data_IF_549044397657
#
_entry.id   IF_549044397657
#
_cell.length_a   1.000
_cell.length_b   1.000
_cell.length_c   1.000
_cell.angle_alpha   90.00
_cell.angle_beta   90.00
_cell.angle_gamma   90.00
#
_symmetry.space_group_name_H-M   'P 1'
#
loop_
_entity.id
_entity.type
_entity.pdbx_description
1 polymer ?
#
# COMPACT_ATOMS: atom_id res chain seq x y z
N UNK A 1 13.20 -30.92 -30.16
CA UNK A 1 12.37 -29.58 -29.66
C UNK A 1 12.64 -28.15 -31.11
N UNK A 2 11.44 -27.98 -30.82
CA UNK A 2 11.55 -26.91 -32.40
C UNK A 2 11.87 -25.93 -32.16
N UNK A 3 13.13 -25.32 -32.74
CA UNK A 3 13.66 -24.16 -32.23
C UNK A 3 12.80 -22.66 -32.72
N UNK A 4 11.80 -22.64 -33.10
CA UNK A 4 10.64 -22.07 -33.32
C UNK A 4 9.15 -21.24 -32.14
N UNK A 5 9.40 -22.59 -31.49
CA UNK A 5 8.02 -22.31 -30.17
C UNK A 5 7.98 -21.12 -29.14
N UNK A 6 7.83 -20.22 -29.50
CA UNK A 6 8.05 -19.18 -28.29
C UNK A 6 7.20 -19.79 -27.20
N UNK A 7 8.27 -19.80 -26.17
CA UNK A 7 7.74 -20.24 -24.51
C UNK A 7 6.33 -19.35 -24.49
N UNK A 8 5.22 -20.41 -24.31
CA UNK A 8 3.51 -20.05 -24.13
C UNK A 8 3.72 -19.11 -22.48
N UNK A 9 3.34 -17.97 -22.66
CA UNK A 9 3.42 -17.54 -21.28
C UNK A 9 2.70 -18.19 -19.93
N UNK A 10 3.40 -18.29 -19.39
CA UNK A 10 3.18 -18.93 -17.98
C UNK A 10 1.84 -18.38 -17.19
N UNK A 11 0.71 -19.11 -17.58
CA UNK A 11 -0.58 -18.74 -17.30
C UNK A 11 -0.49 -18.92 -15.82
N UNK A 12 -0.16 -17.65 -14.61
CA UNK A 12 -0.04 -17.82 -13.69
C UNK A 12 -0.74 -18.23 -12.89
N UNK A 13 -2.52 -17.79 -12.98
CA UNK A 13 -3.32 -18.34 -12.88
C UNK A 13 -4.08 -19.73 -12.90
N UNK A 14 -3.41 -20.56 -13.65
CA UNK A 14 -3.48 -22.22 -14.41
C UNK A 14 -2.26 -23.10 -13.13
N UNK A 15 -1.36 -22.09 -12.60
CA UNK A 15 -0.65 -23.10 -11.92
C UNK A 15 -1.29 -23.12 -10.45
N UNK A 16 -0.77 -24.60 -9.92
CA UNK A 16 -0.75 -25.07 -8.39
C UNK A 16 -0.81 -23.91 -7.52
N UNK A 17 -1.93 -23.63 -6.69
CA UNK A 17 -1.97 -22.60 -5.46
C UNK A 17 -0.67 -22.16 -5.00
N UNK A 18 0.22 -23.26 -3.99
CA UNK A 18 1.81 -23.00 -3.47
C UNK A 18 2.58 -22.57 -4.48
N UNK A 19 2.53 -23.02 -6.16
CA UNK A 19 3.22 -22.22 -6.90
C UNK A 19 2.78 -20.78 -7.15
N UNK A 20 1.91 -20.65 -7.34
CA UNK A 20 1.48 -19.28 -7.22
C UNK A 20 1.69 -18.44 -6.38
N UNK A 21 1.66 -19.04 -4.81
CA UNK A 21 2.17 -18.10 -4.08
C UNK A 21 3.46 -17.96 -3.64
N UNK A 22 4.55 -19.08 -3.96
CA UNK A 22 5.71 -18.71 -4.11
C UNK A 22 5.93 -18.00 -4.99
N UNK A 23 5.33 -17.65 -6.07
CA UNK A 23 5.65 -16.69 -7.04
C UNK A 23 5.47 -15.18 -6.70
N UNK A 24 4.33 -15.12 -6.23
CA UNK A 24 4.15 -14.08 -5.97
C UNK A 24 4.59 -13.60 -4.45
N UNK A 25 5.16 -14.96 -3.57
CA UNK A 25 5.67 -14.12 -2.74
C UNK A 25 7.40 -13.57 -2.67
N UNK A 26 7.88 -13.77 -4.14
CA UNK A 26 9.06 -13.63 -4.52
C UNK A 26 9.21 -12.45 -5.77
N UNK A 27 7.96 -11.59 -5.54
CA UNK A 27 7.48 -10.57 -6.90
C UNK A 27 8.04 -9.13 -5.73
N UNK A 28 8.43 -8.49 -6.54
CA UNK A 28 8.48 -6.96 -6.16
C UNK A 28 6.95 -6.38 -6.00
N UNK A 29 6.89 -5.32 -5.28
CA UNK A 29 5.91 -4.82 -5.11
C UNK A 29 4.96 -4.44 -6.17
N UNK A 30 5.37 -3.78 -7.28
CA UNK A 30 4.63 -2.93 -7.99
C UNK A 30 4.04 -3.97 -9.46
N UNK A 31 4.78 -5.09 -9.25
CA UNK A 31 4.37 -6.29 -9.89
C UNK A 31 3.09 -6.97 -9.06
N UNK A 32 2.75 -7.31 -8.07
CA UNK A 32 2.20 -7.36 -7.00
C UNK A 32 0.71 -6.59 -7.10
N UNK A 33 1.44 -5.15 -6.94
CA UNK A 33 -0.10 -4.38 -7.11
C UNK A 33 -0.57 -4.40 -8.39
N UNK A 34 0.30 -4.50 -9.81
CA UNK A 34 -0.56 -4.49 -10.77
C UNK A 34 -1.44 -5.96 -10.74
N UNK A 35 -0.97 -6.97 -10.62
CA UNK A 35 -1.49 -8.03 -10.66
C UNK A 35 -2.78 -8.25 -9.84
N UNK A 36 -2.86 -7.57 -8.71
CA UNK A 36 -4.04 -7.05 -7.83
C UNK A 36 -5.23 -6.29 -8.45
N UNK A 37 -4.86 -5.32 -8.98
CA UNK A 37 -5.51 -4.66 -10.33
C UNK A 37 -6.43 -5.75 -11.52
N UNK A 38 -6.47 -6.56 -11.49
CA UNK A 38 -7.08 -7.33 -12.40
C UNK A 38 -7.90 -8.30 -10.87
N UNK A 39 -8.99 -8.18 -11.74
CA UNK A 39 -10.46 -8.80 -11.40
C UNK A 39 -10.13 -10.78 -10.87
N UNK A 40 -9.50 -11.09 -11.92
CA UNK A 40 -9.34 -12.75 -11.17
C UNK A 40 -8.58 -13.25 -10.47
N UNK A 41 -7.64 -11.94 -10.21
CA UNK A 41 -6.92 -11.68 -8.81
C UNK A 41 -7.36 -11.86 -7.46
N UNK A 42 -8.16 -10.78 -7.41
CA UNK A 42 -8.98 -10.57 -6.99
C UNK A 42 -10.10 -11.63 -5.89
N UNK A 43 -10.49 -12.30 -6.49
CA UNK A 43 -11.09 -13.52 -6.55
C UNK A 43 -11.28 -14.85 -5.62
N UNK A 44 -9.79 -14.13 -4.99
CA UNK A 44 -8.98 -15.69 -4.43
C UNK A 44 -8.83 -15.26 -2.54
N UNK A 45 -9.77 -14.95 -2.02
CA UNK A 45 -9.53 -14.47 -0.70
C UNK A 45 -8.25 -14.72 0.28
N UNK A 46 -7.45 -16.21 -0.22
CA UNK A 46 -6.76 -16.62 0.99
C UNK A 46 -5.31 -16.81 0.28
N UNK A 47 -5.22 -15.63 -1.07
CA UNK A 47 -4.20 -15.12 -1.46
C UNK A 47 -3.68 -14.49 -1.45
N UNK A 48 -3.60 -14.00 -0.30
CA UNK A 48 -3.36 -12.19 -0.04
C UNK A 48 -1.83 -12.49 0.41
N UNK A 49 -0.92 -11.92 -0.27
CA UNK A 49 0.44 -11.86 0.20
C UNK A 49 0.79 -11.04 1.56
N UNK A 50 1.09 -11.59 2.55
CA UNK A 50 1.39 -11.00 3.59
C UNK A 50 2.62 -10.04 3.86
N UNK A 51 2.12 -9.29 4.02
CA UNK A 51 2.96 -7.35 4.44
C UNK A 51 3.10 -7.55 5.29
N UNK A 52 4.33 -7.07 5.87
CA UNK A 52 4.56 -7.34 7.41
C UNK A 52 3.61 -5.55 8.11
N UNK A 53 3.87 -4.39 7.69
CA UNK A 53 3.28 -3.26 8.03
C UNK A 53 2.82 -2.42 6.68
N UNK A 54 1.54 -1.46 6.87
CA UNK A 54 1.22 -0.21 6.06
C UNK A 54 1.53 0.61 7.14
N UNK A 55 2.24 1.82 6.42
CA UNK A 55 2.17 2.96 7.51
C UNK A 55 1.86 3.62 6.84
N UNK A 56 0.65 4.94 7.11
CA UNK A 56 0.36 6.35 6.54
C UNK A 56 1.32 7.42 7.57
N UNK A 57 2.12 8.01 6.73
CA UNK A 57 2.77 8.92 7.41
C UNK A 57 2.61 10.52 6.64
N UNK A 58 2.05 11.46 7.79
CA UNK A 58 1.85 12.65 7.10
C UNK A 58 2.78 13.77 7.79
N UNK A 59 3.53 14.26 7.48
CA UNK A 59 4.45 15.30 8.12
C UNK A 59 3.92 16.42 8.20
N UNK A 60 4.93 17.71 8.62
CA UNK A 60 4.15 18.86 9.00
C UNK A 60 4.11 19.66 7.55
N UNK A 61 4.75 19.40 6.87
CA UNK A 61 5.50 19.51 5.29
C UNK A 61 4.51 18.56 4.25
N UNK A 62 3.45 18.68 3.54
CA UNK A 62 2.82 17.61 3.19
C UNK A 62 3.23 16.78 2.32
N UNK A 63 4.44 18.15 1.27
CA UNK A 63 4.94 17.81 0.24
C UNK A 63 5.92 15.89 0.27
N UNK A 64 6.44 15.72 1.82
CA UNK A 64 6.91 14.71 2.13
C UNK A 64 5.96 13.41 2.78
N UNK A 65 4.58 13.74 2.71
CA UNK A 65 3.54 12.72 2.88
C UNK A 65 3.95 11.01 2.47
N UNK A 66 3.62 10.12 2.73
CA UNK A 66 3.75 8.68 1.98
C UNK A 66 3.01 8.11 2.80
N UNK A 67 2.38 6.89 1.84
CA UNK A 67 2.25 5.25 2.31
C UNK A 67 3.71 4.67 2.39
N UNK A 68 3.91 3.84 3.51
CA UNK A 68 5.02 3.47 3.76
C UNK A 68 4.66 1.85 3.74
N UNK A 69 5.20 0.42 2.32
CA UNK A 69 4.68 -0.56 2.91
C UNK A 69 6.19 -1.29 3.03
N UNK A 70 5.82 -2.12 4.28
CA UNK A 70 7.01 -3.18 4.49
C UNK A 70 6.99 -4.49 4.23
N UNK A 71 7.99 -5.04 3.73
CA UNK A 71 7.70 -6.87 3.12
C UNK A 71 9.06 -7.36 3.95
N UNK A 72 8.97 -8.23 5.09
CA UNK A 72 10.00 -8.75 5.83
C UNK A 72 11.08 -7.98 6.58
N UNK A 73 11.02 -6.87 6.41
CA UNK A 73 11.91 -5.94 7.39
C UNK A 73 12.83 -5.43 6.41
N UNK A 74 13.15 -5.42 5.51
CA UNK A 74 14.50 -5.61 4.06
C UNK A 74 13.58 -4.40 2.98
N UNK A 75 12.67 -4.44 2.67
CA UNK A 75 12.64 -3.40 1.52
C UNK A 75 11.24 -2.38 2.25
N UNK A 76 11.19 -1.29 1.87
CA UNK A 76 10.66 -0.51 2.06
C UNK A 76 10.89 0.98 1.14
N UNK A 77 8.95 0.10 0.95
CA UNK A 77 8.01 0.93 -0.53
C UNK A 77 7.63 1.92 -0.12
N UNK A 78 7.51 2.99 -0.57
CA UNK A 78 7.08 4.71 -0.33
C UNK A 78 6.28 4.79 -1.43
N UNK A 79 4.76 5.29 -1.04
CA UNK A 79 3.73 5.48 -2.36
C UNK A 79 3.74 7.15 -1.92
N UNK A 80 4.26 7.94 -2.09
CA UNK A 80 4.24 9.52 -2.33
C UNK A 80 3.06 9.97 -2.28
N UNK A 81 2.48 10.77 -1.58
CA UNK A 81 0.98 11.18 -1.71
C UNK A 81 1.38 12.74 -1.99
N UNK A 82 2.41 13.83 -2.87
CA UNK A 82 2.02 14.41 -3.52
C UNK A 82 2.09 13.92 -4.74
N UNK A 83 0.81 14.90 -5.84
CA UNK A 83 0.38 14.64 -7.01
C UNK A 83 1.97 14.68 -8.10
N UNK A 84 2.60 15.08 -7.57
CA UNK A 84 4.03 15.96 -8.80
C UNK A 84 4.93 14.95 -8.12
N UNK A 85 5.00 13.78 -7.54
CA UNK A 85 5.76 13.49 -7.34
C UNK A 85 6.33 12.27 -8.19
N UNK A 86 8.06 12.05 -8.37
CA UNK A 86 8.00 11.07 -9.31
C UNK A 86 8.94 10.02 -8.69
N UNK A 87 8.52 8.65 -9.39
CA UNK A 87 9.05 7.33 -8.75
C UNK A 87 10.58 7.38 -8.34
N UNK A 88 11.07 6.82 -7.80
CA UNK A 88 12.92 6.56 -7.86
C UNK A 88 12.90 5.98 -6.46
N UNK A 89 14.10 5.26 -7.16
CA UNK A 89 14.29 4.18 -6.27
C UNK A 89 16.35 5.03 -5.66
N UNK A 90 16.36 4.54 -4.51
CA UNK A 90 17.64 5.62 -3.67
C UNK A 90 18.20 4.50 -2.61
N UNK A 91 19.17 3.95 -2.26
CA UNK A 91 19.51 3.69 -0.73
C UNK A 91 19.60 5.11 0.47
N UNK A 92 19.30 4.27 1.32
CA UNK A 92 19.46 5.09 2.88
C UNK A 92 20.30 4.07 3.92
N UNK A 93 21.52 4.26 3.86
CA UNK A 93 22.65 3.20 4.61
C UNK A 93 22.30 1.93 4.16
N UNK A 94 22.13 0.94 4.21
CA UNK A 94 21.89 -0.91 4.09
C UNK A 94 20.35 -0.78 3.14
N UNK A 95 19.82 0.21 3.21
CA UNK A 95 18.33 -0.09 3.12
C UNK A 95 18.05 0.61 1.82
N UNK A 96 17.25 -0.12 0.93
CA UNK A 96 16.54 0.13 -0.51
C UNK A 96 14.93 0.63 0.04
N UNK A 97 15.06 1.93 -0.58
CA UNK A 97 14.27 2.84 -0.85
C UNK A 97 13.59 3.02 -2.05
N UNK A 98 12.03 2.36 -2.41
CA UNK A 98 11.55 2.54 -3.68
C UNK A 98 10.39 3.16 -3.57
N UNK A 99 10.47 4.13 -4.03
CA UNK A 99 9.14 5.89 -4.52
C UNK A 99 8.39 5.61 -5.36
N UNK A 100 6.91 5.40 -5.17
CA UNK A 100 6.19 5.55 -6.25
C UNK A 100 5.70 6.76 -5.78
N UNK A 101 4.64 7.02 -7.16
CA UNK A 101 3.73 8.25 -7.23
C UNK A 101 2.59 7.42 -6.66
N UNK A 102 1.36 8.00 -6.04
CA UNK A 102 0.37 7.89 -6.14
C UNK A 102 -0.92 8.25 -7.36
N UNK A 103 -0.54 9.33 -7.84
CA UNK A 103 -1.13 8.97 -8.92
C UNK A 103 -1.30 8.41 -9.92
N UNK A 104 0.15 7.66 -10.64
CA UNK A 104 0.50 6.81 -11.65
C UNK A 104 -0.12 5.46 -11.18
N UNK A 105 -0.02 4.86 -9.50
CA UNK A 105 -1.00 4.05 -9.40
C UNK A 105 -2.24 3.73 -9.30
N UNK A 106 -2.93 5.16 -8.78
CA UNK A 106 -4.23 5.34 -8.65
C UNK A 106 -4.85 5.08 -10.27
N UNK A 107 -4.47 5.49 -11.24
CA UNK A 107 -4.53 5.40 -12.95
C UNK A 107 -4.49 3.50 -13.01
N UNK A 108 -4.16 3.08 -12.94
CA UNK A 108 -4.30 1.51 -12.62
C UNK A 108 -5.27 0.88 -12.12
N UNK A 109 -5.69 1.22 -11.10
CA UNK A 109 -7.21 1.08 -10.03
C UNK A 109 -8.15 1.37 -10.54
N UNK A 110 -9.25 0.78 -10.74
CA UNK A 110 -10.45 1.12 -11.28
C UNK A 110 -10.95 1.03 -10.07
N UNK A 111 -12.11 2.10 -9.72
CA UNK A 111 -13.03 2.32 -8.62
C UNK A 111 -13.22 3.98 -8.56
N UNK A 112 -13.99 4.21 -7.86
CA UNK A 112 -15.23 4.62 -7.98
C UNK A 112 -14.50 6.08 -7.01
N UNK A 113 -13.44 6.39 -6.41
CA UNK A 113 -12.82 6.97 -5.57
C UNK A 113 -11.92 8.55 -6.24
N UNK A 114 -12.46 9.71 -6.21
CA UNK A 114 -11.65 10.61 -6.68
C UNK A 114 -10.36 11.16 -6.55
N UNK A 115 -10.28 11.37 -4.88
CA UNK A 115 -8.99 11.38 -4.58
C UNK A 115 -7.58 9.61 -4.92
N UNK A 116 -6.82 10.24 -5.44
CA UNK A 116 -5.90 8.89 -5.63
C UNK A 116 -5.29 8.47 -4.35
N UNK A 117 -5.23 9.11 -3.21
CA UNK A 117 -4.53 9.00 -2.36
C UNK A 117 -5.31 8.42 -1.32
N UNK A 118 -6.65 8.24 -1.44
CA UNK A 118 -7.50 7.47 -0.79
C UNK A 118 -7.97 5.91 -1.53
N UNK A 119 -8.08 6.24 -3.13
CA UNK A 119 -8.33 5.27 -3.75
C UNK A 119 -7.40 4.42 -3.68
N UNK A 120 -5.99 4.69 -3.58
CA UNK A 120 -4.80 3.86 -3.49
C UNK A 120 -4.60 2.67 -2.24
N UNK A 121 -4.57 4.34 -0.90
CA UNK A 121 -4.84 3.57 0.22
C UNK A 121 -5.86 2.37 0.33
N UNK A 122 -7.39 2.42 -0.23
CA UNK A 122 -8.16 1.79 0.00
C UNK A 122 -7.93 0.42 -0.96
N UNK A 123 -7.54 0.73 -1.99
CA UNK A 123 -6.91 -0.74 -2.59
C UNK A 123 -6.11 -1.43 -2.12
N UNK A 124 -4.73 -1.26 -1.38
CA UNK A 124 -3.92 -1.92 -0.51
C UNK A 124 -4.75 -2.19 0.30
N UNK A 125 -5.24 -1.79 1.24
CA UNK A 125 -6.28 -2.45 2.66
C UNK A 125 -7.05 -3.39 2.20
N UNK A 126 -7.87 -3.65 0.95
CA UNK A 126 -8.50 -4.69 0.51
C UNK A 126 -7.65 -5.96 0.14
N UNK A 127 -7.08 -5.35 -1.06
CA UNK A 127 -6.05 -6.75 -1.55
C UNK A 127 -4.87 -7.26 -0.14
N UNK A 128 -4.34 -6.46 0.53
CA UNK A 128 -3.11 -7.20 1.56
C UNK A 128 -3.61 -7.76 2.28
N UNK A 129 -2.93 -8.62 3.05
CA UNK A 129 -3.01 -8.35 4.60
C UNK A 129 -1.96 -8.03 5.22
N UNK A 130 -2.54 -6.89 5.82
CA UNK A 130 -0.73 -6.28 7.10
C UNK A 130 -1.16 -7.00 8.60
N UNK A 131 0.18 -7.13 8.84
CA UNK A 131 0.22 -7.53 10.59
C UNK A 131 0.19 -6.31 11.60
N UNK A 132 0.70 -4.93 10.84
CA UNK A 132 0.43 -3.81 11.62
C UNK A 132 -0.25 -3.04 10.43
N UNK A 133 -1.34 -1.69 11.39
CA UNK A 133 -2.00 -0.78 10.26
C UNK A 133 -1.41 0.56 10.77
N UNK A 134 -0.63 1.64 10.40
CA UNK A 134 -0.38 2.94 11.83
C UNK A 134 -0.62 3.76 11.05
N UNK A 135 -1.18 5.51 11.57
CA UNK A 135 -1.24 5.88 10.74
C UNK A 135 -0.26 7.06 11.72
N UNK A 136 0.41 8.14 11.18
CA UNK A 136 1.53 8.96 12.09
C UNK A 136 1.20 10.55 11.56
N UNK A 137 -0.06 10.93 12.20
CA UNK A 137 -0.10 12.66 11.48
C UNK A 137 0.95 13.35 12.39
N UNK A 138 1.90 14.10 11.50
CA UNK A 138 2.74 15.59 12.98
C UNK A 138 1.94 17.03 12.38
N UNK A 139 0.66 16.77 11.42
CA UNK A 139 0.49 17.96 11.49
C UNK A 139 -1.05 18.23 11.89
N UNK A 140 -1.89 19.65 12.06
CA UNK A 140 -2.98 19.99 12.55
C UNK A 140 -4.17 19.52 11.25
N UNK A 141 -4.69 18.35 11.87
CA UNK A 141 -5.71 17.82 10.72
C UNK A 141 -7.28 18.75 10.65
N UNK A 142 -7.34 19.56 9.37
CA UNK A 142 -8.87 19.86 9.16
C UNK A 142 -9.60 19.24 9.06
N UNK A 143 -10.80 19.16 9.47
CA UNK A 143 -11.79 18.29 9.02
C UNK A 143 -12.27 18.85 6.78
N UNK A 144 -12.39 19.55 7.28
CA UNK A 144 -12.54 20.34 5.72
C UNK A 144 -11.47 20.32 4.70
N UNK A 145 -10.17 20.05 4.64
CA UNK A 145 -9.46 20.19 4.11
C UNK A 145 -8.64 18.43 3.84
N UNK A 146 -9.26 18.16 5.21
CA UNK A 146 -8.10 16.60 5.20
C UNK A 146 -9.54 15.39 5.64
N UNK A 147 -10.82 15.77 4.77
CA UNK A 147 -10.97 14.80 4.31
C UNK A 147 -11.43 12.91 4.06
N UNK A 148 -10.20 13.05 3.61
CA UNK A 148 -9.55 11.88 2.86
C UNK A 148 -8.88 10.84 4.41
N UNK A 149 -8.67 11.90 5.34
CA UNK A 149 -7.97 11.56 6.21
C UNK A 149 -9.42 10.86 7.75
N UNK A 150 -10.23 11.45 7.33
CA UNK A 150 -11.31 11.02 8.43
C UNK A 150 -11.92 10.00 8.49
N UNK A 151 -11.73 9.90 6.12
CA UNK A 151 -12.41 8.24 5.93
C UNK A 151 -11.41 7.40 6.10
N UNK A 152 -10.19 7.22 6.34
CA UNK A 152 -9.66 5.80 6.66
C UNK A 152 -9.23 5.91 8.13
N UNK A 153 -9.06 6.99 8.58
CA UNK A 153 -8.80 6.67 10.29
C UNK A 153 -9.31 5.58 10.75
N UNK A 154 -10.72 5.17 10.82
CA UNK A 154 -11.31 3.54 11.01
C UNK A 154 -10.75 2.58 10.83
N UNK A 155 -9.61 2.29 9.80
CA UNK A 155 -8.94 1.55 9.19
C UNK A 155 -7.87 1.06 9.62
N UNK A 156 -7.37 1.92 10.51
CA UNK A 156 -5.75 1.63 11.20
C UNK A 156 -6.16 1.28 12.70
N UNK A 157 -5.56 0.35 13.26
CA UNK A 157 -5.19 -0.17 14.52
C UNK A 157 -4.73 0.94 15.02
N UNK A 158 -3.53 1.28 14.63
CA UNK A 158 -2.09 2.69 15.95
C UNK A 158 -2.66 3.52 14.62
N UNK A 159 -2.93 4.84 15.87
CA UNK A 159 -3.07 6.23 15.12
C UNK A 159 -2.72 6.95 16.56
N UNK A 160 -1.47 7.81 15.89
CA UNK A 160 -1.13 9.23 16.41
C UNK A 160 -1.37 9.93 15.47
N UNK A 161 -1.82 11.22 16.41
CA UNK A 161 -2.10 12.63 15.97
C UNK A 161 -1.51 13.44 16.86
N UNK A 162 -0.71 14.54 15.99
CA UNK A 162 0.53 15.55 17.20
C UNK A 162 -1.08 16.50 17.56
N UNK A 163 -1.80 16.61 18.41
CA UNK A 163 -3.25 17.68 18.76
C UNK A 163 -2.11 18.98 18.91
N UNK A 164 -2.64 20.03 18.57
CA UNK A 164 -3.03 20.75 19.39
C UNK A 164 -2.97 20.94 20.61
N UNK A 165 -1.55 20.56 21.58
CA UNK A 165 -1.66 20.29 22.66
C UNK A 165 -2.16 18.88 23.43
N UNK A 166 -2.46 18.07 22.51
CA UNK A 166 -2.84 16.25 23.24
C UNK A 166 -1.90 15.00 22.67
N UNK A 167 -1.04 14.52 23.44
CA UNK A 167 -0.88 13.14 22.67
C UNK A 167 -2.25 12.28 23.38
N UNK A 168 -2.64 12.05 22.47
CA UNK A 168 -4.04 10.98 22.43
C UNK A 168 -3.46 9.70 22.52
N UNK A 169 -3.02 9.18 23.87
CA UNK A 169 -2.49 7.81 23.76
C UNK A 169 -3.91 7.16 23.62
N UNK A 170 -2.96 6.36 23.16
CA UNK A 170 -3.89 4.88 22.30
C UNK A 170 -5.12 4.63 22.03
N UNK A 171 -5.65 5.28 20.76
CA UNK A 171 -7.09 4.85 20.53
C UNK A 171 -6.86 3.31 20.03
N UNK A 172 -7.23 2.42 20.62
CA UNK A 172 -7.55 1.20 20.33
C UNK A 172 -9.24 1.12 19.86
N UNK A 173 -9.01 1.13 18.57
CA UNK A 173 -10.17 0.67 17.44
C UNK A 173 -10.52 -0.93 18.45
N UNK A 174 -11.31 -1.35 19.85
CA UNK A 174 -11.53 -2.68 19.50
C UNK A 174 -12.99 -2.94 18.07
N UNK A 175 -12.52 -3.49 16.95
CA UNK A 175 -13.03 -3.82 16.22
C UNK A 175 -13.68 -5.25 16.98
N UNK A 176 -14.49 -5.48 17.91
CA UNK A 176 -15.60 -5.94 18.01
C UNK A 176 -16.62 -6.26 16.55
N UNK A 177 -16.38 -7.83 16.08
CA UNK A 177 -17.27 -8.04 15.14
C UNK A 177 -16.53 -9.70 15.39
#
# INVERSE_FOLDING_TARGET
MDPNETPKPLRLLQLPTDLQNDMVRNMDFLAVFHLSTFRAFRKSPNRRTYWTEIRLKLKKESETDYIRVVKNETLDERILLNRDAVAREHRVGDKLIVEHSVTDLAKKIKGKYEDPREHVLRHLLQVFQFKRKTLECKRVVHEQNDSFLWNIIPKFEFVYLSGGSIWLNEYRVANKY
#
